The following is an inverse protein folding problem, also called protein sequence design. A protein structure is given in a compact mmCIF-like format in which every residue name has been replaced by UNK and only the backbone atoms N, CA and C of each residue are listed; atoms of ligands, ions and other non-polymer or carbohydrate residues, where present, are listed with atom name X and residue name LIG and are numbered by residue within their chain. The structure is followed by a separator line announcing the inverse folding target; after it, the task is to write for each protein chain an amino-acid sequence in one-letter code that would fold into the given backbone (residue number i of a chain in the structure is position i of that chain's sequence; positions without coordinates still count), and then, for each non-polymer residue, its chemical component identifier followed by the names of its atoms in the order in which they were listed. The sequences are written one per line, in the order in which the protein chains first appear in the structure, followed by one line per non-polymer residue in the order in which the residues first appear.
data_IF_684626427267
#
_entry.id   IF_684626427267
#
_cell.length_a   1.000
_cell.length_b   1.000
_cell.length_c   1.000
_cell.angle_alpha   90.00
_cell.angle_beta   90.00
_cell.angle_gamma   90.00
#
_symmetry.space_group_name_H-M   'P 1'
#
loop_
_entity.id
_entity.type
_entity.pdbx_description
1 polymer ?
#
# COMPACT_ATOMS: atom_id res chain seq x y z
N UNK A 1 -10.10 -1.52 2.55
CA UNK A 1 -9.01 -0.50 2.72
C UNK A 1 -8.47 0.29 4.14
N UNK A 2 -7.10 0.13 4.51
CA UNK A 2 -6.16 0.11 5.49
C UNK A 2 -7.10 0.94 6.63
N UNK A 3 -6.81 1.09 7.92
CA UNK A 3 -6.95 2.03 9.02
C UNK A 3 -6.43 3.36 8.60
N UNK A 4 -6.69 4.48 8.99
CA UNK A 4 -6.35 5.90 8.94
C UNK A 4 -5.06 5.89 9.97
N UNK A 5 -3.96 5.99 10.28
CA UNK A 5 -3.22 6.86 11.20
C UNK A 5 -3.42 8.08 11.30
N UNK A 6 -2.54 8.75 12.91
CA UNK A 6 -2.82 10.32 13.17
C UNK A 6 -2.41 10.81 11.17
N UNK A 7 -1.13 10.40 10.85
CA UNK A 7 -0.37 11.29 10.59
C UNK A 7 0.09 10.71 8.84
N UNK A 8 -0.23 9.38 8.67
CA UNK A 8 -0.79 8.68 7.39
C UNK A 8 -1.60 7.79 7.32
N UNK A 9 -1.77 7.24 5.76
CA UNK A 9 -2.64 5.98 5.53
C UNK A 9 -1.80 5.60 4.40
N UNK A 10 -2.34 3.63 4.15
CA UNK A 10 -2.03 2.89 3.22
C UNK A 10 -3.19 2.95 2.40
N UNK A 11 -3.01 3.46 1.11
CA UNK A 11 -3.83 3.22 0.36
C UNK A 11 -3.88 2.37 -0.79
N UNK A 12 -2.24 1.29 -1.27
CA UNK A 12 -2.47 0.70 -1.92
C UNK A 12 -1.26 -0.32 -1.42
N UNK A 13 -1.34 -1.49 -1.86
CA UNK A 13 -0.38 -2.72 -1.89
C UNK A 13 -0.83 -2.93 -3.51
N UNK A 14 0.73 -3.22 -3.78
CA UNK A 14 1.18 -3.97 -4.88
C UNK A 14 2.12 -4.83 -4.79
N UNK A 15 1.79 -6.36 -5.21
CA UNK A 15 2.95 -7.41 -5.56
C UNK A 15 3.45 -7.27 -6.89
N UNK A 16 4.83 -7.11 -7.48
CA UNK A 16 5.51 -7.26 -8.75
C UNK A 16 6.57 -8.13 -8.43
N UNK A 17 6.69 -8.76 -9.10
CA UNK A 17 7.87 -10.08 -9.50
C UNK A 17 8.20 -10.68 -7.63
N UNK A 18 7.42 -10.82 -6.45
CA UNK A 18 7.26 -11.16 -5.74
C UNK A 18 7.35 -10.10 -4.29
N UNK A 19 7.57 -8.42 -4.71
CA UNK A 19 8.08 -7.96 -3.83
C UNK A 19 6.32 -7.27 -4.01
N UNK A 20 6.39 -6.84 -2.57
CA UNK A 20 5.25 -5.72 -2.19
C UNK A 20 5.55 -4.51 -2.27
N UNK A 21 5.52 -3.76 -2.70
CA UNK A 21 5.37 -1.98 -3.44
C UNK A 21 4.25 -1.93 -2.33
N UNK A 22 4.36 -0.46 -1.22
CA UNK A 22 3.25 0.19 -0.71
C UNK A 22 3.45 1.95 -0.98
N UNK A 23 1.74 2.10 -1.50
CA UNK A 23 1.61 3.58 -1.63
C UNK A 23 1.00 3.89 -0.10
N UNK A 24 1.67 4.89 0.32
CA UNK A 24 1.30 5.67 1.75
C UNK A 24 1.16 7.12 1.31
N UNK A 25 -0.30 7.49 1.98
CA UNK A 25 0.02 9.00 2.05
C UNK A 25 0.21 9.54 3.27
N UNK A 26 0.69 10.65 3.29
CA UNK A 26 1.32 11.29 4.52
C UNK A 26 0.91 12.66 4.57
N UNK A 27 0.33 13.16 5.81
CA UNK A 27 0.16 14.41 5.74
C UNK A 27 0.97 15.38 5.27
N UNK A 28 1.97 15.31 5.36
CA UNK A 28 3.20 16.52 5.01
C UNK A 28 3.66 16.44 3.62
N UNK A 29 4.73 15.03 3.61
CA UNK A 29 5.09 14.32 2.44
C UNK A 29 4.59 14.31 0.98
N UNK A 30 2.96 14.26 1.43
CA UNK A 30 2.18 13.61 0.27
C UNK A 30 2.30 12.16 0.58
N UNK A 31 2.17 11.76 -1.47
CA UNK A 31 2.20 10.05 -1.81
C UNK A 31 3.88 9.93 -1.44
N UNK A 32 3.93 8.98 -0.63
CA UNK A 32 5.31 8.09 -0.41
C UNK A 32 5.61 6.50 -0.82
N UNK A 33 6.21 6.16 -1.77
CA UNK A 33 5.72 4.59 -2.19
C UNK A 33 7.31 4.06 -1.90
N UNK A 34 7.06 3.17 -1.52
CA UNK A 34 8.53 2.46 -0.95
C UNK A 34 8.00 0.65 -0.96
N UNK A 35 9.43 -0.13 -1.10
CA UNK A 35 8.86 -1.65 -0.97
C UNK A 35 8.66 -1.87 0.80
N UNK A 36 7.64 -3.03 0.85
CA UNK A 36 7.83 -3.61 2.35
C UNK A 36 8.96 -3.78 3.10
N UNK A 37 9.56 -3.99 2.29
CA UNK A 37 11.18 -4.84 2.95
C UNK A 37 11.90 -3.49 3.43
N UNK A 38 11.64 -2.39 3.19
CA UNK A 38 12.27 -0.82 3.25
C UNK A 38 11.74 -0.06 4.45
N UNK A 39 10.65 -0.43 5.21
CA UNK A 39 9.86 0.28 5.67
C UNK A 39 10.94 0.74 7.23
N UNK A 40 12.00 0.14 7.75
CA UNK A 40 12.93 0.46 8.65
C UNK A 40 13.80 2.01 8.13
N UNK A 41 13.68 2.46 6.86
CA UNK A 41 14.54 3.28 6.24
C UNK A 41 13.34 4.75 6.18
N UNK A 42 12.12 4.54 6.80
CA UNK A 42 11.16 5.46 6.18
C UNK A 42 11.50 5.83 7.51
N UNK A 43 10.43 7.29 7.51
CA UNK A 43 10.08 8.37 8.94
C UNK A 43 9.38 7.35 9.86
N UNK A 44 9.60 7.57 11.39
CA UNK A 44 9.51 6.93 12.51
C UNK A 44 7.94 6.82 12.33
N UNK A 45 7.05 7.41 12.05
CA UNK A 45 5.31 7.33 11.78
C UNK A 45 4.87 6.56 10.80
N UNK A 46 5.21 6.60 9.67
CA UNK A 46 5.24 5.58 8.55
C UNK A 46 5.48 4.12 9.13
N UNK A 47 6.88 4.02 10.10
CA UNK A 47 7.27 3.17 10.24
C UNK A 47 6.79 2.46 10.98
N UNK A 48 6.19 2.56 12.19
CA UNK A 48 5.55 2.14 13.65
C UNK A 48 3.90 2.02 12.52
N UNK A 49 3.14 2.61 12.15
CA UNK A 49 2.07 2.63 11.60
C UNK A 49 2.43 0.97 10.44
N UNK A 50 3.27 1.26 9.76
CA UNK A 50 2.79 0.11 8.71
C UNK A 50 3.32 -1.23 9.45
N UNK A 51 4.41 -1.04 10.37
CA UNK A 51 4.42 -2.34 11.50
C UNK A 51 3.60 -3.03 11.81
N UNK A 52 2.61 -2.27 12.63
CA UNK A 52 1.43 -2.80 13.19
C UNK A 52 0.68 -3.56 11.56
N UNK A 53 0.42 -2.93 10.15
CA UNK A 53 -0.46 -3.66 8.96
C UNK A 53 0.36 -4.60 8.47
N UNK A 54 1.43 -5.44 8.98
CA UNK A 54 2.58 -5.89 8.34
C UNK A 54 2.24 -7.14 8.08
N UNK A 55 1.33 -7.72 9.27
CA UNK A 55 0.95 -9.37 9.14
C UNK A 55 -0.19 -9.07 7.84
N UNK A 56 -1.16 -8.13 7.93
CA UNK A 56 -2.39 -7.81 7.17
C UNK A 56 -2.41 -7.57 5.86
N UNK A 57 -0.85 -7.25 5.14
CA UNK A 57 -0.33 -6.92 3.86
C UNK A 57 0.22 -7.69 3.64
N UNK A 58 0.99 -8.55 4.21
CA UNK A 58 1.70 -10.06 4.27
C UNK A 58 0.51 -11.42 3.52
N UNK A 59 -0.59 -11.09 3.83
CA UNK A 59 -1.84 -12.04 4.00
C UNK A 59 -2.67 -11.37 2.71
N UNK A 60 -2.24 -10.51 1.69
CA UNK A 60 -3.04 -9.44 1.27
C UNK A 60 -3.96 -9.24 0.92
N UNK A 61 -4.57 -8.97 2.28
CA UNK A 61 -6.23 -8.22 3.33
C UNK A 61 -6.14 -6.59 2.85
N UNK A 62 -5.01 -5.96 2.04
CA UNK A 62 -5.02 -4.80 0.97
C UNK A 62 -4.48 -4.68 -0.30
N UNK A 63 -4.25 -5.77 -1.01
CA UNK A 63 -4.01 -6.02 -2.16
C UNK A 63 -5.45 -5.48 -2.84
N UNK A 64 -5.36 -4.79 -3.87
CA UNK A 64 -6.24 -4.55 -5.09
C UNK A 64 -5.59 -5.45 -6.24
N UNK A 65 -6.46 -6.41 -6.48
CA UNK A 65 -6.34 -6.69 -7.70
C UNK A 65 -6.65 -6.08 -8.88
N UNK A 66 -5.50 -5.81 -9.97
CA UNK A 66 -5.76 -5.12 -11.26
C UNK A 66 -6.85 -5.66 -11.91
N UNK A 67 -7.79 -4.73 -12.17
CA UNK A 67 -8.82 -5.52 -13.23
C UNK A 67 -8.23 -5.14 -14.57
N UNK A 68 -8.24 -6.13 -15.56
CA UNK A 68 -7.86 -5.89 -16.84
C UNK A 68 -8.86 -5.04 -17.58
N UNK A 69 -8.32 -3.90 -17.96
CA UNK A 69 -9.50 -3.08 -18.79
C UNK A 69 -9.92 -3.95 -20.57
N UNK A 70 -8.99 -4.47 -20.62
CA UNK A 70 -9.21 -5.33 -21.77
C UNK A 70 -10.84 -6.36 -22.06
N UNK A 71 -11.30 -6.35 -21.23
CA UNK A 71 -12.43 -7.39 -20.45
C UNK A 71 -13.65 -6.76 -20.59
N UNK A 72 -13.45 -5.41 -20.57
CA UNK A 72 -15.06 -4.26 -20.87
C UNK A 72 -15.64 -4.64 -22.25
N UNK A 73 -16.06 -5.73 -22.44
CA UNK A 73 -17.53 -5.81 -23.51
C UNK A 73 -18.00 -4.35 -23.91
N UNK A 74 -17.76 -3.44 -24.85
CA UNK A 74 -18.31 -2.49 -25.63
C UNK A 74 -19.35 -2.75 -25.79
N UNK A 75 -20.28 -1.92 -24.91
CA UNK A 75 -21.74 -1.97 -24.92
C UNK A 75 -22.04 -1.20 -25.70
N UNK A 76 -22.48 -1.67 -27.34
CA UNK A 76 -23.06 -1.10 -28.36
C UNK A 76 -23.77 -0.58 -28.01
#
# INVERSE_FOLDING_TARGET
MAPKSKTCRLVATTTVGGETQLSVLHHEDGFVYFNLKDTDKQREDIKEYINELQPKILEGVYSAELVDMEEEEICC
#
